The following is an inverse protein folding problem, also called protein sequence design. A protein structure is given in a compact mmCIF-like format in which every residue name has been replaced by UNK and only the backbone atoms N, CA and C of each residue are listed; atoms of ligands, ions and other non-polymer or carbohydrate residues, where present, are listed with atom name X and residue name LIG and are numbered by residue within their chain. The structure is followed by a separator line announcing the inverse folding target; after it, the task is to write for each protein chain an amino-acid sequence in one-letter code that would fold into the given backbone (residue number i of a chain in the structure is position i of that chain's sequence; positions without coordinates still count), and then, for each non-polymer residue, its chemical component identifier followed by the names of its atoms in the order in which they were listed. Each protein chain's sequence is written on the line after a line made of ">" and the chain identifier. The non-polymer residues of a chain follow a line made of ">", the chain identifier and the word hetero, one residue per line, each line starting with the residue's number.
data_IF_882199347996
#
_entry.id   IF_882199347996
#
_cell.length_a   1.000
_cell.length_b   1.000
_cell.length_c   1.000
_cell.angle_alpha   90.00
_cell.angle_beta   90.00
_cell.angle_gamma   90.00
#
_symmetry.space_group_name_H-M   'P 1'
#
loop_
_entity.id
_entity.type
_entity.pdbx_description
1 polymer ?
#
# COMPACT_ATOMS: atom_id res chain seq x y z
N UNK A 1 19.89 3.06 13.99
CA UNK A 1 20.40 1.34 14.17
C UNK A 1 19.96 0.92 12.56
N UNK A 2 21.27 -0.04 12.47
CA UNK A 2 21.28 -0.29 11.10
C UNK A 2 20.39 -1.26 10.78
N UNK A 3 19.34 -1.86 9.99
CA UNK A 3 18.59 -2.77 10.06
C UNK A 3 19.25 -3.96 9.87
N UNK A 4 19.15 -5.43 10.35
CA UNK A 4 19.82 -6.72 9.81
C UNK A 4 18.62 -7.16 9.17
N UNK A 5 17.32 -7.13 8.62
CA UNK A 5 16.60 -7.56 7.82
C UNK A 5 16.77 -8.26 6.17
N UNK A 6 16.60 -9.12 6.08
CA UNK A 6 17.11 -9.86 5.02
C UNK A 6 15.98 -9.46 4.14
N UNK A 7 16.73 -8.29 2.86
CA UNK A 7 15.96 -7.79 2.09
C UNK A 7 16.16 -8.39 0.57
N UNK A 8 16.63 -10.05 0.64
CA UNK A 8 16.94 -10.63 -0.36
C UNK A 8 15.49 -11.00 -1.63
N UNK A 9 15.48 -11.17 -2.79
CA UNK A 9 14.21 -10.88 -2.98
C UNK A 9 13.62 -12.39 -3.11
N UNK A 10 14.13 -13.39 -2.55
CA UNK A 10 13.16 -14.56 -2.43
C UNK A 10 12.80 -14.63 -0.92
N UNK A 11 13.12 -13.56 -0.25
CA UNK A 11 12.39 -13.53 1.40
C UNK A 11 11.22 -12.37 0.73
N UNK A 12 11.19 -11.05 0.06
CA UNK A 12 10.36 -10.44 -0.22
C UNK A 12 9.62 -10.53 -1.16
N UNK A 13 10.03 -11.55 -2.20
CA UNK A 13 8.98 -11.06 -3.48
C UNK A 13 9.02 -10.09 -4.39
N UNK A 14 10.02 -9.20 -4.49
CA UNK A 14 10.28 -8.16 -4.64
C UNK A 14 11.60 -8.08 -6.10
N UNK A 15 11.44 -6.88 -6.72
CA UNK A 15 12.26 -6.94 -7.35
C UNK A 15 13.27 -5.34 -7.17
N UNK A 16 12.76 -4.39 -6.29
CA UNK A 16 13.32 -3.27 -5.70
C UNK A 16 13.12 -3.85 -3.80
N UNK A 17 13.70 -4.28 -3.48
CA UNK A 17 13.57 -4.54 -1.98
C UNK A 17 13.59 -3.13 -1.58
N UNK A 18 14.36 -1.92 -1.62
CA UNK A 18 15.10 -1.06 -1.01
C UNK A 18 13.55 0.47 -1.44
N UNK A 19 12.45 0.36 -2.19
CA UNK A 19 11.83 1.24 -2.56
C UNK A 19 10.28 0.65 -2.69
N UNK A 20 10.05 -0.52 -2.22
CA UNK A 20 8.61 -0.80 -1.89
C UNK A 20 8.13 -1.15 -0.80
N UNK A 21 6.96 -0.92 -0.52
CA UNK A 21 5.75 -1.00 0.68
C UNK A 21 6.79 -2.62 1.27
N UNK A 22 6.65 -3.08 0.52
CA UNK A 22 7.60 -4.95 0.99
C UNK A 22 8.85 -4.67 1.10
N UNK A 23 9.85 -4.14 0.83
CA UNK A 23 10.81 -4.30 2.12
C UNK A 23 10.81 -3.06 3.18
N UNK A 24 9.93 -2.28 3.31
CA UNK A 24 10.08 -1.23 4.00
C UNK A 24 8.97 -1.66 5.19
N UNK A 25 8.46 -3.09 4.99
CA UNK A 25 7.52 -4.04 5.70
C UNK A 25 8.51 -4.93 6.64
N UNK A 26 9.18 -5.39 5.18
CA UNK A 26 10.42 -6.50 5.96
C UNK A 26 11.19 -5.88 6.79
N UNK A 27 11.40 -4.58 7.17
CA UNK A 27 12.36 -3.96 8.20
C UNK A 27 11.67 -3.55 9.40
N UNK A 28 10.18 -3.21 9.44
CA UNK A 28 9.21 -2.68 10.29
C UNK A 28 8.71 -3.61 11.09
N UNK A 29 8.81 -4.86 10.39
CA UNK A 29 8.52 -5.95 11.03
C UNK A 29 8.86 -6.65 12.46
N UNK A 30 10.37 -6.04 12.41
CA UNK A 30 11.06 -6.77 13.31
C UNK A 30 10.85 -6.38 14.31
N UNK A 31 10.10 -5.42 14.75
CA UNK A 31 9.39 -4.36 16.00
C UNK A 31 8.08 -4.17 16.20
N UNK A 32 7.47 -3.91 14.82
CA UNK A 32 5.79 -3.72 14.12
C UNK A 32 5.48 -5.23 13.40
N UNK A 33 5.51 -6.41 13.40
CA UNK A 33 4.97 -7.31 13.11
C UNK A 33 3.46 -7.55 12.81
N UNK A 34 2.55 -7.55 11.84
CA UNK A 34 1.43 -7.65 11.87
C UNK A 34 0.60 -8.26 13.09
N UNK A 35 1.19 -9.44 13.26
CA UNK A 35 0.71 -10.09 14.70
C UNK A 35 0.67 -9.24 16.02
N UNK A 36 1.70 -8.50 16.29
CA UNK A 36 1.87 -7.40 17.28
C UNK A 36 0.99 -6.21 17.02
N UNK A 37 0.90 -5.55 16.02
CA UNK A 37 -0.19 -4.54 15.34
C UNK A 37 -1.64 -4.78 15.55
N UNK A 38 -1.96 -6.18 15.28
CA UNK A 38 -3.21 -6.85 15.66
C UNK A 38 -3.25 -6.67 17.05
N UNK A 39 -2.15 -7.40 17.99
CA UNK A 39 -2.51 -7.13 19.33
C UNK A 39 -2.70 -6.18 20.19
N UNK A 40 -2.07 -4.75 19.66
CA UNK A 40 -2.00 -3.72 20.21
C UNK A 40 -3.37 -3.15 19.96
N UNK A 41 -3.94 -3.04 18.61
CA UNK A 41 -5.15 -2.47 18.22
C UNK A 41 -6.58 -3.57 18.55
N UNK A 42 -6.14 -4.50 18.98
CA UNK A 42 -7.09 -5.67 19.04
C UNK A 42 -8.49 -6.12 18.19
N UNK A 43 -7.88 -5.95 17.14
CA UNK A 43 -8.50 -6.31 15.89
C UNK A 43 -7.84 -7.09 14.73
N UNK A 44 -8.31 -7.81 14.07
CA UNK A 44 -7.44 -8.77 12.95
C UNK A 44 -7.18 -7.79 11.88
N UNK A 45 -6.68 -7.36 11.40
CA UNK A 45 -5.80 -6.93 9.82
C UNK A 45 -6.68 -6.99 8.97
N UNK A 46 -7.08 -8.63 8.50
CA UNK A 46 -7.67 -9.03 7.57
C UNK A 46 -9.02 -9.77 7.81
N UNK A 47 -10.21 -9.41 6.87
CA UNK A 47 -11.31 -10.16 7.51
C UNK A 47 -10.83 -11.79 6.39
N UNK A 48 -10.02 -11.73 5.22
CA UNK A 48 -9.94 -13.08 4.22
C UNK A 48 -9.26 -12.44 3.57
N UNK A 49 -8.50 -13.44 2.92
CA UNK A 49 -7.39 -13.25 1.68
C UNK A 49 -6.35 -14.58 1.95
N UNK A 50 -5.02 -13.74 1.27
CA UNK A 50 -3.91 -15.07 1.39
C UNK A 50 -3.28 -14.88 2.49
N UNK A 51 -3.29 -14.12 3.68
CA UNK A 51 -2.24 -13.62 4.57
C UNK A 51 -2.71 -14.60 5.59
N UNK A 52 -1.56 -15.31 6.30
CA UNK A 52 -2.25 -16.08 7.60
C UNK A 52 -1.63 -15.43 8.59
N UNK A 53 -0.28 -15.78 9.41
CA UNK A 53 0.59 -15.08 10.13
C UNK A 53 1.17 -14.02 10.06
N UNK A 54 1.65 -14.50 8.87
CA UNK A 54 2.37 -13.35 8.15
C UNK A 54 1.76 -13.42 6.46
N UNK A 55 2.34 -12.45 6.27
CA UNK A 55 2.71 -11.36 4.82
C UNK A 55 2.36 -12.71 3.82
N UNK A 56 1.76 -12.84 2.93
CA UNK A 56 1.47 -13.68 1.73
C UNK A 56 1.92 -12.55 0.74
N UNK A 57 2.91 -12.77 -0.36
CA UNK A 57 2.80 -12.27 -1.44
C UNK A 57 3.16 -12.87 -2.40
N UNK A 58 2.80 -14.32 -2.35
CA UNK A 58 3.04 -15.44 -3.54
C UNK A 58 1.40 -15.37 -4.21
N UNK A 59 0.46 -15.22 -3.93
CA UNK A 59 -0.96 -15.19 -4.32
C UNK A 59 -1.04 -14.71 -5.34
N UNK A 60 -1.25 -14.79 -6.74
CA UNK A 60 -1.26 -14.18 -7.63
C UNK A 60 -2.38 -13.54 -7.51
N UNK A 61 -3.70 -14.50 -7.12
CA UNK A 61 -5.61 -14.31 -7.60
C UNK A 61 -6.22 -14.41 -6.56
N UNK A 62 -5.22 -14.18 -5.49
CA UNK A 62 -6.41 -13.41 -3.89
C UNK A 62 -5.78 -12.02 -3.53
N UNK A 63 -6.70 -11.37 -3.04
CA UNK A 63 -5.79 -10.06 -2.06
C UNK A 63 -5.91 -10.06 -0.55
N UNK A 64 -5.69 -9.64 0.06
CA UNK A 64 -5.71 -9.35 1.32
C UNK A 64 -7.05 -8.20 1.73
N UNK A 65 -8.11 -8.84 2.41
CA UNK A 65 -9.48 -7.56 2.16
C UNK A 65 -9.43 -7.47 3.77
N UNK A 66 -9.18 -6.29 3.72
CA UNK A 66 -8.90 -5.48 5.29
C UNK A 66 -10.08 -5.70 6.08
N UNK A 67 -9.63 -5.78 6.69
CA UNK A 67 -11.02 -5.27 8.48
C UNK A 67 -11.55 -3.61 8.47
N UNK A 68 -12.32 -2.86 8.57
CA UNK A 68 -12.65 -1.69 8.61
C UNK A 68 -12.62 -1.23 10.04
N UNK A 69 -13.04 -2.51 11.14
CA UNK A 69 -12.49 -1.87 12.30
C UNK A 69 -11.24 -1.63 12.71
N UNK A 70 -10.57 -2.70 12.38
CA UNK A 70 -8.58 -2.84 11.96
C UNK A 70 -8.34 -1.41 11.66
N UNK A 71 -8.71 -0.65 10.66
CA UNK A 71 -8.47 0.47 10.13
C UNK A 71 -9.00 1.68 10.82
N UNK A 72 -10.21 1.88 11.80
CA UNK A 72 -11.05 2.95 12.29
C UNK A 72 -9.95 3.11 13.50
N UNK A 73 -9.88 2.02 14.64
CA UNK A 73 -9.09 1.68 15.45
C UNK A 73 -7.72 1.82 15.44
N UNK A 74 -6.86 1.84 14.57
CA UNK A 74 -5.47 2.00 14.10
C UNK A 74 -5.73 3.61 14.13
N UNK A 75 -6.41 4.48 13.08
CA UNK A 75 -6.94 6.00 13.03
C UNK A 75 -7.20 6.74 14.29
N UNK A 76 -7.75 6.03 15.38
CA UNK A 76 -7.87 6.63 16.49
C UNK A 76 -6.49 6.52 17.66
N UNK A 77 -5.62 5.45 17.35
CA UNK A 77 -4.79 5.18 18.26
C UNK A 77 -3.56 5.76 17.58
N UNK A 78 -3.59 6.08 16.03
CA UNK A 78 -2.01 6.94 15.11
C UNK A 78 -2.73 8.45 16.33
N UNK A 79 -4.34 9.06 15.84
CA UNK A 79 -4.68 10.32 15.77
C UNK A 79 -4.24 10.56 17.19
N UNK A 80 -4.54 9.86 18.31
CA UNK A 80 -3.83 10.12 19.88
C UNK A 80 -2.22 10.40 19.96
N UNK A 81 -1.69 9.85 19.30
CA UNK A 81 -0.07 9.47 18.94
C UNK A 81 0.54 10.69 18.33
N UNK A 82 -0.18 11.45 17.64
CA UNK A 82 0.40 12.39 17.13
C UNK A 82 -0.22 13.88 17.19
N UNK A 83 -1.26 13.90 18.49
CA UNK A 83 -0.98 15.06 19.49
C UNK A 83 0.26 15.08 19.79
N UNK A 84 0.99 13.94 20.10
CA UNK A 84 1.96 14.29 21.29
C UNK A 84 3.00 15.27 20.31
N UNK A 85 3.54 16.61 19.95
CA UNK A 85 4.05 16.75 19.65
C UNK A 85 5.86 16.63 19.65
N UNK A 86 5.92 15.77 21.12
CA UNK A 86 7.39 15.06 21.48
C UNK A 86 7.48 14.11 20.11
N UNK A 87 6.55 12.72 20.38
CA UNK A 87 6.50 11.97 18.74
C UNK A 87 6.47 12.31 17.73
N UNK A 88 5.97 13.52 17.21
CA UNK A 88 5.80 14.09 16.16
C UNK A 88 7.99 14.75 15.75
N UNK A 89 7.71 15.01 16.84
CA UNK A 89 9.26 15.85 16.46
C UNK A 89 10.52 14.81 16.35
N UNK A 90 10.37 13.99 16.89
CA UNK A 90 11.68 12.75 16.82
C UNK A 90 11.04 11.54 15.40
N UNK A 91 9.64 11.58 14.82
CA UNK A 91 9.90 10.87 14.35
C UNK A 91 9.53 11.99 12.47
N UNK A 92 9.48 13.00 12.54
CA UNK A 92 9.98 13.65 11.52
C UNK A 92 10.97 13.45 10.50
N UNK A 93 12.16 13.39 11.08
CA UNK A 93 13.32 12.72 10.51
C UNK A 93 13.02 11.34 9.46
N UNK A 94 12.22 10.49 10.36
CA UNK A 94 11.96 9.26 9.45
C UNK A 94 10.92 9.19 8.19
N UNK A 95 9.81 10.08 8.78
CA UNK A 95 9.01 10.12 8.06
C UNK A 95 9.44 11.26 6.31
N UNK A 96 10.31 12.03 6.50
CA UNK A 96 10.92 12.86 5.77
C UNK A 96 11.55 11.91 4.82
N UNK A 97 12.33 11.00 5.66
CA UNK A 97 13.49 9.91 4.61
C UNK A 97 12.70 8.60 4.08
N UNK A 98 12.01 8.17 4.91
CA UNK A 98 11.28 7.05 4.58
C UNK A 98 10.08 7.04 3.55
N UNK A 99 8.92 7.81 3.82
CA UNK A 99 7.45 8.19 3.58
C UNK A 99 7.04 9.48 2.89
N UNK A 100 7.88 10.06 3.27
CA UNK A 100 7.10 11.69 2.13
C UNK A 100 6.68 11.44 1.18
N UNK A 101 7.76 11.01 0.06
CA UNK A 101 7.64 10.87 -1.28
C UNK A 101 6.56 9.59 -1.07
N UNK A 102 6.67 8.51 -0.82
CA UNK A 102 5.68 7.62 -0.76
C UNK A 102 4.35 7.52 -0.23
N UNK A 103 4.12 8.25 0.60
CA UNK A 103 2.63 8.66 1.19
C UNK A 103 2.25 9.76 0.18
N UNK A 104 3.09 10.87 -0.39
CA UNK A 104 2.60 11.39 -1.62
C UNK A 104 1.88 10.74 -2.73
N UNK A 105 2.78 9.76 -3.23
CA UNK A 105 2.51 8.86 -4.22
C UNK A 105 1.08 8.04 -4.07
N UNK A 106 1.06 7.36 -2.93
CA UNK A 106 -0.48 7.29 -2.18
C UNK A 106 -1.79 8.18 -2.99
N UNK A 107 -1.49 9.00 -1.99
CA UNK A 107 -2.23 10.52 -2.40
C UNK A 107 -2.89 10.65 -3.52
N UNK A 108 -1.85 11.09 -4.67
CA UNK A 108 -1.92 11.38 -6.18
C UNK A 108 -2.62 10.29 -6.31
N UNK A 109 -2.40 8.79 -6.05
CA UNK A 109 -2.89 7.53 -6.74
C UNK A 109 -4.34 7.12 -6.17
N UNK A 110 -4.92 7.76 -5.28
CA UNK A 110 -6.38 7.96 -4.83
C UNK A 110 -7.12 8.17 -5.82
N UNK A 111 -6.83 9.67 -6.46
CA UNK A 111 -8.36 10.15 -7.39
C UNK A 111 -8.02 9.26 -8.87
N UNK A 112 -6.95 8.34 -9.47
CA UNK A 112 -6.81 7.78 -10.19
C UNK A 112 -7.34 6.27 -10.26
N UNK A 113 -7.21 5.79 -8.80
CA UNK A 113 -7.45 4.59 -8.57
C UNK A 113 -9.23 3.83 -8.13
N UNK A 114 -9.00 4.70 -6.61
CA UNK A 114 -10.29 4.61 -6.04
C UNK A 114 -11.78 4.11 -6.57
N UNK A 115 -11.69 5.18 -7.51
CA UNK A 115 -12.99 5.39 -8.23
C UNK A 115 -13.25 4.68 -9.74
N UNK A 116 -12.07 4.19 -10.03
CA UNK A 116 -11.61 3.48 -11.73
C UNK A 116 -12.56 2.37 -11.93
N UNK A 117 -14.21 2.36 -11.77
CA UNK A 117 -15.08 1.10 -11.77
C UNK A 117 -14.29 0.40 -13.10
N UNK A 118 -13.69 0.89 -14.22
CA UNK A 118 -13.49 0.06 -15.68
C UNK A 118 -12.45 -0.56 -15.03
N UNK A 119 -10.98 -0.14 -14.28
CA UNK A 119 -10.15 -1.01 -13.61
C UNK A 119 -10.46 -2.01 -12.59
N UNK A 120 -11.17 -1.75 -11.65
CA UNK A 120 -12.37 -2.59 -11.25
C UNK A 120 -12.69 -3.75 -11.62
N UNK A 121 -13.55 -3.85 -12.19
CA UNK A 121 -14.35 -5.07 -13.26
C UNK A 121 -13.46 -5.97 -14.08
N UNK A 122 -12.27 -5.24 -14.94
CA UNK A 122 -11.69 -5.85 -15.78
C UNK A 122 -10.60 -6.91 -14.84
N UNK A 123 -10.05 -6.23 -13.47
CA UNK A 123 -9.40 -6.62 -12.46
C UNK A 123 -10.14 -7.92 -11.71
N UNK A 124 -11.28 -7.62 -11.11
CA UNK A 124 -12.38 -8.22 -11.10
C UNK A 124 -13.20 -9.97 -11.99
N UNK A 125 -12.91 -9.63 -13.39
CA UNK A 125 -13.02 -10.29 -14.56
C UNK A 125 -11.95 -11.01 -14.35
N UNK A 126 -10.82 -10.91 -14.35
CA UNK A 126 -9.31 -11.48 -14.81
C UNK A 126 -9.11 -12.24 -13.06
N UNK A 127 -9.32 -11.91 -11.93
CA UNK A 127 -9.60 -12.84 -10.91
C UNK A 127 -10.93 -13.69 -11.38
N UNK A 128 -11.57 -13.99 -11.50
CA UNK A 128 -12.83 -14.64 -12.38
C UNK A 128 -12.61 -16.09 -12.96
N UNK A 129 -11.33 -15.66 -13.76
CA UNK A 129 -11.25 -16.73 -14.85
C UNK A 129 -9.76 -17.72 -14.19
N UNK A 130 -9.92 -18.29 -14.76
CA UNK A 130 -9.21 -19.78 -14.80
C UNK A 130 -8.12 -19.59 -15.36
N UNK A 131 -6.26 -19.56 -15.25
CA UNK A 131 -5.39 -19.30 -15.45
C UNK A 131 -4.93 -19.88 -17.00
N UNK A 132 -4.70 -19.13 -17.95
CA UNK A 132 -4.65 -19.16 -19.18
C UNK A 132 -3.10 -20.37 -19.33
N UNK A 133 -3.31 -21.73 -19.76
CA UNK A 133 -2.09 -22.28 -19.92
C UNK A 133 -1.62 -21.88 -21.59
N UNK A 134 -0.64 -20.83 -20.93
CA UNK A 134 -0.68 -21.08 -23.02
C UNK A 134 -0.55 -20.48 -23.58
N UNK A 135 -0.82 -18.60 -23.89
CA UNK A 135 -0.43 -17.70 -24.94
C UNK A 135 0.18 -16.60 -24.74
N UNK A 136 0.78 -15.76 -25.37
CA UNK A 136 1.17 -14.44 -25.54
C UNK A 136 0.14 -12.87 -24.50
N UNK A 137 -0.74 -13.78 -24.61
CA UNK A 137 -2.34 -13.45 -24.00
C UNK A 137 -1.62 -13.19 -22.22
N UNK A 138 -1.15 -14.24 -22.00
CA UNK A 138 -0.71 -14.63 -20.22
C UNK A 138 -0.46 -13.10 -19.69
N UNK A 139 0.55 -12.49 -20.24
CA UNK A 139 0.71 -11.16 -19.04
C UNK A 139 -0.41 -10.57 -18.91
N UNK A 140 -1.04 -10.10 -19.49
CA UNK A 140 -2.39 -9.29 -19.31
C UNK A 140 -2.90 -10.28 -18.54
N UNK A 141 -3.30 -11.71 -18.14
CA UNK A 141 -3.99 -12.51 -17.55
C UNK A 141 -3.41 -12.63 -16.23
N UNK A 142 -2.56 -12.04 -15.52
CA UNK A 142 -1.64 -12.16 -14.28
C UNK A 142 -2.28 -10.71 -13.66
N UNK A 143 -3.15 -10.70 -12.62
CA UNK A 143 -3.94 -9.40 -12.06
C UNK A 143 -3.39 -8.46 -11.53
N UNK A 144 -1.77 -8.54 -11.31
CA UNK A 144 -0.78 -7.18 -10.90
C UNK A 144 -0.26 -6.48 -12.21
N UNK A 145 0.26 -6.93 -13.19
CA UNK A 145 0.09 -6.89 -14.47
C UNK A 145 -0.45 -6.35 -15.19
N UNK A 146 -1.86 -6.69 -15.27
CA UNK A 146 -3.12 -5.97 -15.62
C UNK A 146 -3.52 -4.01 -14.56
N UNK A 147 -2.98 -4.96 -13.50
CA UNK A 147 -3.61 -3.22 -12.59
C UNK A 147 -2.27 -2.38 -13.24
N UNK A 148 -0.89 -2.94 -13.57
CA UNK A 148 0.52 -1.73 -13.28
C UNK A 148 0.10 -1.09 -14.79
N UNK A 149 -0.29 -1.92 -15.45
CA UNK A 149 -0.62 -1.35 -17.14
C UNK A 149 -1.47 -0.51 -17.20
N UNK A 150 -2.82 -0.65 -16.59
CA UNK A 150 -3.56 0.36 -16.42
C UNK A 150 -3.73 1.70 -15.90
N UNK A 151 -2.29 1.79 -15.30
CA UNK A 151 -1.77 2.88 -15.10
C UNK A 151 -0.50 3.38 -15.33
N UNK A 152 -0.31 2.82 -16.01
CA UNK A 152 1.25 3.40 -16.94
C UNK A 152 1.45 4.62 -17.09
N UNK A 153 0.42 5.17 -17.66
CA UNK A 153 0.54 6.63 -18.24
C UNK A 153 0.89 7.74 -16.94
N UNK A 154 -0.27 7.36 -15.29
CA UNK A 154 0.02 7.99 -14.71
C UNK A 154 1.60 8.04 -13.88
N UNK A 155 2.02 6.69 -14.04
CA UNK A 155 3.20 6.78 -13.35
C UNK A 155 4.11 7.65 -14.45
N UNK A 156 3.81 7.42 -15.44
CA UNK A 156 5.18 8.01 -16.46
C UNK A 156 5.05 9.75 -15.93
N UNK A 157 3.79 10.07 -15.75
CA UNK A 157 3.14 11.40 -15.76
C UNK A 157 3.77 11.86 -13.96
N UNK A 158 4.02 10.35 -13.35
CA UNK A 158 4.52 11.54 -11.59
C UNK A 158 6.10 11.06 -11.75
N UNK A 159 6.59 10.30 -12.91
CA UNK A 159 7.94 10.65 -12.93
C UNK A 159 8.25 11.74 -13.38
N UNK A 160 8.05 12.24 -14.69
CA UNK A 160 7.85 13.50 -14.83
C UNK A 160 7.93 14.62 -13.78
N UNK A 161 7.60 14.12 -13.11
CA UNK A 161 7.39 15.15 -11.58
C UNK A 161 8.08 15.09 -10.62
N UNK A 162 9.20 13.88 -10.68
CA UNK A 162 10.30 13.75 -9.95
C UNK A 162 9.82 12.79 -9.00
N UNK A 163 8.51 11.75 -9.12
CA UNK A 163 8.30 11.27 -8.32
C UNK A 163 8.88 9.73 -8.68
N UNK A 164 8.77 8.35 -7.75
CA UNK A 164 9.09 7.21 -8.46
C UNK A 164 8.09 6.85 -9.24
N UNK A 165 8.40 6.22 -10.45
CA UNK A 165 7.47 5.79 -11.14
C UNK A 165 7.29 3.73 -10.78
N UNK A 166 8.15 3.28 -10.34
CA UNK A 166 7.52 1.94 -9.29
C UNK A 166 6.49 1.97 -8.78
N UNK A 167 6.97 2.83 -7.99
CA UNK A 167 5.63 3.84 -6.84
C UNK A 167 4.58 3.88 -7.46
N UNK A 168 4.84 4.76 -8.53
CA UNK A 168 3.30 5.15 -9.40
C UNK A 168 2.78 3.92 -10.34
N UNK A 169 3.33 2.70 -10.39
CA UNK A 169 2.52 1.82 -11.10
C UNK A 169 1.80 0.70 -10.46
N UNK A 170 2.41 1.11 -9.17
CA UNK A 170 1.46 -0.22 -7.96
C UNK A 170 0.68 0.42 -6.96
N UNK A 171 0.87 2.14 -6.74
CA UNK A 171 -0.15 2.49 -5.81
C UNK A 171 -1.44 2.78 -6.14
N UNK A 172 -2.22 2.65 -7.21
CA UNK A 172 -3.19 3.00 -7.84
C UNK A 172 -4.24 1.61 -7.78
N UNK A 173 -3.23 0.33 -7.97
CA UNK A 173 -2.96 -1.23 -8.11
C UNK A 173 -4.01 -1.19 -6.49
N UNK A 174 -3.14 -0.30 -5.55
CA UNK A 174 -3.56 -0.54 -4.12
C UNK A 174 -5.04 0.21 -3.69
N UNK A 175 -5.19 1.25 -4.20
CA UNK A 175 -6.58 1.59 -3.95
C UNK A 175 -7.76 1.00 -5.05
N UNK A 176 -7.36 0.38 -6.27
CA UNK A 176 -8.50 -0.53 -6.81
C UNK A 176 -8.91 -1.60 -5.68
N UNK A 177 -7.91 -2.43 -5.10
CA UNK A 177 -8.12 -3.43 -4.38
C UNK A 177 -8.97 -3.05 -3.33
N UNK A 178 -8.83 -1.67 -2.70
CA UNK A 178 -9.45 -1.15 -1.41
C UNK A 178 -10.97 -1.00 -1.62
N UNK A 179 -11.17 -0.56 -2.58
CA UNK A 179 -12.75 0.01 -3.41
C UNK A 179 -13.13 -1.34 -3.39
N UNK A 180 -12.68 -2.11 -3.88
CA UNK A 180 -13.49 -3.67 -3.83
C UNK A 180 -13.38 -3.85 -2.56
N UNK A 181 -12.89 -3.97 -1.56
CA UNK A 181 -13.34 -4.46 -0.28
C UNK A 181 -13.42 -3.52 0.51
N UNK A 182 -14.02 -2.15 0.18
CA UNK A 182 -14.86 -1.30 0.77
C UNK A 182 -13.98 -0.74 2.06
N UNK A 183 -12.81 -0.48 1.79
CA UNK A 183 -11.79 0.35 2.86
C UNK A 183 -11.01 0.85 2.35
N UNK A 184 -11.51 1.98 1.00
CA UNK A 184 -10.40 3.21 0.54
C UNK A 184 -10.67 3.85 1.70
N UNK A 185 -11.70 4.63 1.96
CA UNK A 185 -11.54 5.46 2.78
C UNK A 185 -11.24 5.88 4.20
N UNK A 186 -11.27 4.27 4.97
CA UNK A 186 -10.54 4.21 6.23
C UNK A 186 -8.83 4.83 5.90
N UNK A 187 -8.63 3.96 4.57
CA UNK A 187 -7.10 4.09 4.37
C UNK A 187 -6.67 5.58 4.15
N UNK A 188 -7.51 6.21 3.10
CA UNK A 188 -7.00 7.70 2.64
C UNK A 188 -7.34 8.34 3.84
N UNK A 189 -8.46 8.36 4.69
CA UNK A 189 -8.38 8.90 6.47
C UNK A 189 -6.76 8.82 7.20
N UNK A 190 -6.74 7.68 6.94
CA UNK A 190 -5.09 7.00 7.85
C UNK A 190 -4.27 7.70 7.13
N UNK A 191 -4.20 7.73 5.67
CA UNK A 191 -3.03 8.17 4.96
C UNK A 191 -2.93 10.18 5.14
N UNK A 192 -4.00 10.56 5.10
CA UNK A 192 -4.22 12.39 4.95
C UNK A 192 -4.06 12.22 6.73
N UNK A 193 -4.15 11.61 7.78
CA UNK A 193 -3.97 12.20 8.81
C UNK A 193 -2.03 11.90 9.34
N UNK A 194 -2.11 11.24 8.64
CA UNK A 194 -0.45 11.03 8.20
C UNK A 194 0.30 12.05 7.93
N UNK A 195 -0.30 12.67 6.13
CA UNK A 195 0.13 13.88 5.58
C UNK A 195 0.01 14.95 6.36
N UNK A 196 -1.18 15.26 6.76
CA UNK A 196 -1.70 16.65 7.67
C UNK A 196 -0.78 16.58 8.64
N UNK A 197 -0.05 15.51 9.30
CA UNK A 197 0.62 16.01 11.00
C UNK A 197 2.29 15.92 10.48
N UNK A 198 3.20 15.58 9.70
CA UNK A 198 4.02 15.37 9.13
C UNK A 198 4.35 16.20 7.74
N UNK A 199 3.60 16.39 6.79
CA UNK A 199 4.07 17.12 5.76
C UNK A 199 2.28 17.95 5.07
N UNK A 200 2.07 18.72 5.99
CA UNK A 200 0.66 20.07 5.80
C UNK A 200 0.78 20.85 4.49
N UNK A 201 2.08 21.15 4.03
CA UNK A 201 2.28 21.88 3.33
C UNK A 201 2.04 21.57 1.46
N UNK A 202 1.99 19.99 1.92
CA UNK A 202 1.99 19.18 0.15
C UNK A 202 0.12 19.47 0.31
N UNK A 203 -0.89 18.89 1.32
CA UNK A 203 -1.98 19.10 1.27
C UNK A 203 -2.63 20.66 0.95
N UNK A 204 -1.79 21.59 1.35
CA UNK A 204 -2.34 23.18 0.84
C UNK A 204 -1.86 23.64 -0.62
N UNK A 205 -1.49 22.63 -0.98
CA UNK A 205 -0.47 22.61 -2.67
C UNK A 205 -1.71 22.12 -3.62
N UNK A 206 -2.64 21.25 -3.20
CA UNK A 206 -3.65 21.20 -3.95
C UNK A 206 -4.79 21.62 -4.35
#
# INVERSE_FOLDING_TARGET
>A
MRSTADLAPESINSWIPESGIRGRYQIAKQVLSKSVLESIIGEKAFLSGPHGEDMNYKSARKFGRYNPRFLTSLHKSLSSLFDSKIFVANAQALYDSELKQYLRTYYLAYEVGANNQEVMDGYMAILATEPKKYSESVFLSEPSYFLQESFRDFAESLEAQGYNVYEGVVCPGFWVRRSIDGTADEFFELLTLAINTFDPEFLSSK
#
